data_IF_132006937298
#
_entry.id   IF_132006937298
#
_cell.length_a   1.000
_cell.length_b   1.000
_cell.length_c   1.000
_cell.angle_alpha   90.00
_cell.angle_beta   90.00
_cell.angle_gamma   90.00
#
_symmetry.space_group_name_H-M   'P 1'
#
loop_
_entity.id
_entity.type
_entity.pdbx_description
1 polymer ?
#
# COMPACT_ATOMS: atom_id res chain seq x y z
N UNK A 1 -22.46 48.88 2.63
CA UNK A 1 -21.46 48.37 1.50
C UNK A 1 -21.64 46.66 2.09
N UNK A 2 -22.69 46.32 0.97
CA UNK A 2 -23.09 44.73 0.50
C UNK A 2 -21.75 43.58 0.50
N UNK A 3 -21.45 42.75 1.33
CA UNK A 3 -20.86 41.70 1.40
C UNK A 3 -21.09 40.71 1.08
N UNK A 4 -21.74 39.49 -0.02
CA UNK A 4 -22.72 38.77 -0.06
C UNK A 4 -22.05 37.43 0.69
N UNK A 5 -23.42 36.75 0.80
CA UNK A 5 -23.32 35.52 1.69
C UNK A 5 -22.87 34.77 0.36
N UNK A 6 -22.11 33.82 0.35
CA UNK A 6 -22.05 32.79 0.34
C UNK A 6 -22.66 31.68 0.21
N UNK A 7 -23.91 31.41 -0.22
CA UNK A 7 -24.37 30.20 0.28
C UNK A 7 -23.59 28.73 -0.17
N UNK A 8 -22.92 28.63 0.72
CA UNK A 8 -22.29 27.11 1.07
C UNK A 8 -23.64 26.10 1.44
N UNK A 9 -23.82 25.57 0.14
CA UNK A 9 -24.81 24.28 0.54
C UNK A 9 -24.20 23.43 0.72
N UNK A 10 -24.26 22.45 2.07
CA UNK A 10 -23.87 21.00 1.94
C UNK A 10 -24.06 19.78 1.37
N UNK A 11 -25.42 20.00 0.58
CA UNK A 11 -26.71 18.91 -0.24
C UNK A 11 -25.28 18.46 -1.63
N UNK A 12 -24.78 19.47 -2.35
CA UNK A 12 -24.26 19.09 -3.76
C UNK A 12 -22.74 18.00 -3.53
N UNK A 13 -21.93 18.18 -2.40
CA UNK A 13 -20.57 17.28 -2.23
C UNK A 13 -20.91 16.11 -1.97
N UNK A 14 -22.10 15.61 -0.18
CA UNK A 14 -22.57 14.78 0.42
C UNK A 14 -23.43 14.22 -0.85
N UNK A 15 -24.13 14.66 -1.94
CA UNK A 15 -24.76 14.18 -3.34
C UNK A 15 -23.99 12.64 -3.85
N UNK A 16 -22.66 13.47 -4.44
CA UNK A 16 -21.56 12.56 -5.44
C UNK A 16 -21.16 11.44 -4.29
N UNK A 17 -20.87 11.55 -3.08
CA UNK A 17 -20.51 10.57 -2.20
C UNK A 17 -21.78 9.91 -1.50
N UNK A 18 -22.47 10.02 -1.38
CA UNK A 18 -23.70 9.12 -1.39
C UNK A 18 -24.09 8.16 -2.50
N UNK A 19 -23.53 8.50 -4.00
CA UNK A 19 -23.62 7.89 -4.74
C UNK A 19 -22.90 6.58 -5.25
N UNK A 20 -21.76 6.64 -4.37
CA UNK A 20 -20.72 5.58 -4.64
C UNK A 20 -20.90 4.18 -3.89
N UNK A 21 -21.91 4.45 -2.93
CA UNK A 21 -22.45 2.94 -2.76
C UNK A 21 -23.98 2.91 -3.29
N UNK A 22 -24.27 2.90 -4.70
CA UNK A 22 -25.88 3.06 -4.76
C UNK A 22 -25.77 0.99 -4.70
N UNK A 23 -26.65 0.84 -3.60
CA UNK A 23 -27.05 -0.46 -3.35
C UNK A 23 -27.88 -0.84 -4.80
N UNK A 24 -27.16 -1.85 -5.20
CA UNK A 24 -27.62 -2.44 -6.30
C UNK A 24 -29.33 -3.09 -5.37
N UNK A 25 -30.09 -1.69 -5.68
CA UNK A 25 -31.82 -1.88 -5.46
C UNK A 25 -32.61 -2.00 -6.14
N UNK A 26 -33.89 -2.45 -5.59
CA UNK A 26 -35.22 -1.92 -6.77
C UNK A 26 -35.34 -0.94 -7.39
N UNK A 27 -35.77 -0.71 -8.11
CA UNK A 27 -36.15 0.28 -9.11
C UNK A 27 -37.97 0.64 -8.63
N UNK A 28 -37.64 2.08 -8.68
CA UNK A 28 -39.58 2.47 -8.04
C UNK A 28 -40.62 2.02 -8.98
N UNK A 29 -41.45 1.38 -8.52
CA UNK A 29 -42.52 0.24 -9.44
C UNK A 29 -42.11 -0.75 -10.31
N UNK A 30 -40.16 -1.32 -9.71
CA UNK A 30 -40.48 -2.15 -11.12
C UNK A 30 -40.78 -3.48 -9.25
N UNK A 31 -41.68 -4.35 -10.75
CA UNK A 31 -42.05 -5.42 -9.93
C UNK A 31 -41.03 -6.80 -8.89
N UNK A 32 -41.20 -7.03 -7.52
CA UNK A 32 -40.24 -7.90 -7.05
C UNK A 32 -39.62 -9.05 -7.88
N UNK A 33 -40.62 -9.61 -8.45
CA UNK A 33 -39.87 -11.06 -9.48
C UNK A 33 -39.00 -10.28 -10.97
N UNK A 34 -39.50 -9.57 -11.10
CA UNK A 34 -38.41 -8.88 -12.51
C UNK A 34 -37.08 -8.55 -11.59
N UNK A 35 -36.87 -8.13 -10.11
CA UNK A 35 -35.96 -7.56 -9.61
C UNK A 35 -35.11 -8.75 -9.27
N UNK A 36 -35.93 -9.76 -8.89
CA UNK A 36 -35.26 -11.19 -8.04
C UNK A 36 -34.67 -12.22 -9.50
N UNK A 37 -35.46 -11.77 -10.32
CA UNK A 37 -34.50 -12.28 -11.92
C UNK A 37 -33.42 -11.20 -11.88
N UNK A 38 -33.31 -10.09 -12.22
CA UNK A 38 -32.04 -9.19 -12.12
C UNK A 38 -31.32 -9.73 -11.10
N UNK A 39 -31.24 -10.18 -9.77
CA UNK A 39 -30.23 -10.33 -9.22
C UNK A 39 -29.83 -11.89 -9.44
N UNK A 40 -30.17 -12.47 -9.52
CA UNK A 40 -30.08 -14.17 -10.51
C UNK A 40 -29.31 -14.02 -11.50
N UNK A 41 -29.57 -13.19 -12.15
CA UNK A 41 -28.38 -12.30 -13.71
C UNK A 41 -27.51 -12.08 -13.83
N UNK A 42 -27.51 -11.43 -12.47
CA UNK A 42 -26.33 -10.60 -12.31
C UNK A 42 -25.27 -11.26 -11.46
N UNK A 43 -25.83 -12.59 -10.80
CA UNK A 43 -24.80 -13.58 -9.81
C UNK A 43 -24.42 -14.68 -10.54
N UNK A 44 -24.84 -15.09 -12.42
CA UNK A 44 -23.62 -15.81 -13.46
C UNK A 44 -22.57 -14.78 -13.52
N UNK A 45 -22.05 -13.36 -13.03
CA UNK A 45 -21.22 -12.50 -13.46
C UNK A 45 -20.71 -11.55 -14.76
N UNK A 46 -20.07 -11.35 -15.06
CA UNK A 46 -19.63 -10.53 -16.33
C UNK A 46 -20.05 -11.54 -17.84
N UNK A 47 -20.13 -12.74 -18.09
CA UNK A 47 -20.54 -13.79 -19.11
C UNK A 47 -22.04 -14.59 -18.85
N UNK A 48 -22.28 -14.14 -18.02
CA UNK A 48 -24.09 -14.36 -18.11
C UNK A 48 -24.62 -14.06 -19.36
N UNK A 49 -25.75 -15.35 -19.19
CA UNK A 49 -26.54 -14.91 -20.40
C UNK A 49 -28.20 -15.27 -20.24
N UNK A 50 -28.85 -14.48 -20.65
CA UNK A 50 -29.87 -14.78 -20.43
C UNK A 50 -30.96 -16.15 -20.88
N UNK A 51 -30.36 -16.84 -21.52
CA UNK A 51 -30.79 -18.18 -21.71
C UNK A 51 -30.57 -18.92 -20.37
N UNK A 52 -29.03 -19.01 -20.17
CA UNK A 52 -28.48 -19.44 -18.56
C UNK A 52 -30.24 -19.13 -17.20
N UNK A 53 -29.99 -17.99 -17.39
CA UNK A 53 -31.17 -17.26 -16.67
C UNK A 53 -32.51 -17.73 -16.70
N UNK A 54 -33.01 -17.62 -17.74
CA UNK A 54 -34.09 -18.41 -18.34
C UNK A 54 -34.61 -19.79 -17.90
N UNK A 55 -33.61 -20.53 -18.03
CA UNK A 55 -33.58 -22.06 -16.99
C UNK A 55 -33.87 -22.11 -15.59
N UNK A 56 -33.22 -21.42 -15.75
CA UNK A 56 -33.04 -21.06 -14.10
C UNK A 56 -34.60 -20.92 -13.65
N UNK A 57 -34.93 -19.76 -13.67
CA UNK A 57 -36.04 -18.89 -13.25
C UNK A 57 -37.39 -19.68 -13.83
N UNK A 58 -37.38 -20.30 -15.11
CA UNK A 58 -38.58 -21.38 -15.24
C UNK A 58 -39.15 -20.36 -17.06
N UNK A 59 -38.41 -19.72 -16.97
CA UNK A 59 -39.57 -18.34 -17.73
C UNK A 59 -38.22 -18.18 -19.14
N UNK A 60 -39.18 -17.59 -20.19
CA UNK A 60 -38.52 -17.45 -21.70
C UNK A 60 -38.09 -16.46 -21.73
N UNK A 61 -36.51 -16.59 -22.46
CA UNK A 61 -35.18 -15.77 -22.51
C UNK A 61 -36.07 -14.46 -23.63
N UNK A 62 -36.75 -14.48 -24.02
CA UNK A 62 -37.84 -13.41 -24.61
C UNK A 62 -38.61 -12.28 -23.40
N UNK A 63 -39.17 -12.76 -22.71
CA UNK A 63 -39.14 -12.05 -21.29
C UNK A 63 -38.16 -11.66 -20.18
N UNK A 64 -37.23 -12.28 -20.30
CA UNK A 64 -36.06 -11.51 -19.82
C UNK A 64 -35.48 -10.62 -20.39
N UNK A 65 -35.30 -10.64 -21.63
CA UNK A 65 -35.03 -9.31 -22.23
C UNK A 65 -36.34 -8.65 -22.69
N UNK A 66 -37.31 -8.75 -22.53
CA UNK A 66 -38.56 -7.54 -22.55
C UNK A 66 -38.41 -6.64 -20.83
N UNK A 67 -37.55 -7.55 -19.75
CA UNK A 67 -37.91 -6.84 -18.20
C UNK A 67 -36.64 -5.99 -17.97
N UNK A 68 -35.00 -6.57 -19.16
CA UNK A 68 -34.22 -5.57 -18.94
C UNK A 68 -34.35 -4.63 -19.96
N UNK A 69 -34.97 -4.55 -20.70
CA UNK A 69 -35.24 -3.45 -21.44
C UNK A 69 -36.17 -2.42 -20.44
N UNK A 70 -36.94 -3.50 -19.91
CA UNK A 70 -38.33 -2.12 -19.42
C UNK A 70 -37.38 -1.26 -17.96
N UNK A 71 -36.42 -2.36 -17.61
CA UNK A 71 -35.95 -1.92 -15.99
C UNK A 71 -34.22 -1.69 -16.12
N UNK A 72 -34.10 -1.03 -17.18
CA UNK A 72 -32.30 -0.97 -17.65
C UNK A 72 -31.40 -2.01 -17.04
N UNK A 73 -31.58 -3.25 -17.07
CA UNK A 73 -31.07 -4.24 -16.21
C UNK A 73 -29.38 -3.81 -17.18
N UNK A 74 -29.44 -3.74 -18.45
CA UNK A 74 -27.98 -4.05 -18.94
C UNK A 74 -26.92 -2.83 -18.03
N UNK A 75 -27.63 -1.26 -18.38
CA UNK A 75 -26.78 -0.28 -17.82
C UNK A 75 -26.72 -0.16 -16.38
N UNK A 76 -27.45 -1.22 -15.27
CA UNK A 76 -27.46 -1.61 -13.85
C UNK A 76 -26.06 -2.36 -13.85
N UNK A 77 -26.25 -3.48 -14.57
CA UNK A 77 -25.34 -4.59 -14.77
C UNK A 77 -23.91 -4.03 -14.92
N UNK A 78 -23.95 -2.93 -16.25
CA UNK A 78 -22.46 -2.45 -16.43
C UNK A 78 -22.48 -1.84 -15.11
N UNK A 79 -23.17 -0.68 -14.41
CA UNK A 79 -22.27 0.26 -13.44
C UNK A 79 -21.50 -1.06 -12.20
N UNK A 80 -22.37 -1.78 -12.30
CA UNK A 80 -22.12 -2.81 -10.70
C UNK A 80 -20.85 -3.83 -11.62
N UNK A 81 -20.93 -3.92 -12.50
CA UNK A 81 -19.59 -4.67 -12.65
C UNK A 81 -18.53 -3.84 -13.17
N UNK A 82 -18.52 -2.58 -13.50
CA UNK A 82 -17.38 -1.22 -13.51
C UNK A 82 -17.11 -0.94 -12.29
N UNK A 83 -18.69 -0.78 -11.05
CA UNK A 83 -17.79 -0.80 -9.60
C UNK A 83 -16.83 -2.39 -9.25
N UNK A 84 -17.43 -3.48 -9.48
CA UNK A 84 -16.48 -4.88 -9.08
C UNK A 84 -15.00 -4.56 -9.33
N UNK A 85 -14.82 -4.48 -10.55
CA UNK A 85 -13.78 -4.20 -11.26
C UNK A 85 -12.73 -3.41 -10.45
N UNK A 86 -13.12 -1.81 -9.93
CA UNK A 86 -12.40 -0.72 -9.66
C UNK A 86 -12.68 -1.05 -8.20
N UNK A 87 -13.26 -1.67 -6.91
CA UNK A 87 -13.02 -2.30 -5.93
C UNK A 87 -11.88 -3.70 -5.98
N UNK A 88 -11.79 -4.38 -6.90
CA UNK A 88 -10.80 -5.01 -7.13
C UNK A 88 -9.29 -5.07 -7.77
N UNK A 89 -9.63 -3.69 -8.59
CA UNK A 89 -8.49 -2.90 -9.24
C UNK A 89 -7.83 -1.92 -7.66
N UNK A 90 -8.48 -1.30 -6.78
CA UNK A 90 -8.28 -0.69 -5.70
C UNK A 90 -7.39 -1.58 -4.56
N UNK A 91 -8.44 -3.14 -4.15
CA UNK A 91 -7.86 -3.72 -3.04
C UNK A 91 -6.32 -4.30 -4.02
N UNK A 92 -5.93 -4.85 -4.87
CA UNK A 92 -4.86 -5.55 -5.49
C UNK A 92 -3.51 -4.06 -5.07
N UNK A 93 -3.90 -2.53 -5.76
CA UNK A 93 -3.05 -1.61 -5.16
C UNK A 93 -2.42 -1.19 -3.49
N UNK A 94 -3.43 -1.57 -3.11
CA UNK A 94 -3.88 -1.48 -1.37
C UNK A 94 -2.84 -2.46 -1.21
N UNK A 95 -3.01 -3.98 -1.37
CA UNK A 95 -2.26 -4.89 -1.08
C UNK A 95 -0.51 -5.17 -1.59
N UNK A 96 -0.69 -4.55 -2.56
CA UNK A 96 0.92 -4.38 -2.99
C UNK A 96 1.46 -3.13 -2.13
N UNK A 97 0.93 -1.92 -2.04
CA UNK A 97 1.30 -0.89 -0.90
C UNK A 97 1.73 -1.18 0.24
N UNK A 98 0.92 -2.58 0.69
CA UNK A 98 1.29 -2.62 2.55
C UNK A 98 2.43 -3.73 2.10
N UNK A 99 2.36 -4.54 1.37
CA UNK A 99 3.58 -5.54 1.06
C UNK A 99 4.93 -4.82 0.59
N UNK A 100 4.72 -3.92 -0.38
CA UNK A 100 5.74 -2.91 -0.60
C UNK A 100 6.68 -2.27 0.78
N UNK A 101 5.61 -1.52 1.99
CA UNK A 101 6.15 -0.83 2.90
C UNK A 101 6.44 -2.36 3.57
N UNK A 102 5.98 -3.18 3.97
CA UNK A 102 6.72 -4.19 4.96
C UNK A 102 7.95 -4.89 4.25
N UNK A 103 8.41 -4.44 3.03
CA UNK A 103 9.42 -4.81 2.51
C UNK A 103 10.62 -3.42 3.01
N UNK A 104 10.31 -2.85 2.53
CA UNK A 104 10.98 -1.26 3.14
C UNK A 104 11.11 -1.33 4.64
N UNK A 105 10.22 -1.76 6.02
CA UNK A 105 10.56 -2.18 7.37
C UNK A 105 11.42 -3.06 7.74
N UNK A 106 11.32 -4.25 6.75
CA UNK A 106 12.04 -5.32 6.85
C UNK A 106 13.90 -4.41 6.61
N UNK A 107 13.89 -3.92 4.79
CA UNK A 107 15.45 -3.85 4.40
C UNK A 107 16.23 -2.50 5.47
N UNK A 108 14.90 -1.52 6.46
CA UNK A 108 15.28 -0.32 7.50
C UNK A 108 16.14 -0.82 8.58
N UNK A 109 15.35 -2.42 9.02
CA UNK A 109 15.87 -3.02 10.02
C UNK A 109 17.08 -3.87 9.86
N UNK A 110 17.49 -4.90 8.78
CA UNK A 110 19.11 -4.91 8.16
C UNK A 110 19.78 -3.84 8.55
N UNK A 111 19.41 -3.20 7.50
CA UNK A 111 20.38 -1.66 7.43
C UNK A 111 21.14 -1.59 9.48
N UNK A 112 20.08 -0.98 9.78
CA UNK A 112 20.18 -0.52 11.35
C UNK A 112 21.28 -1.60 12.27
N UNK A 113 20.52 -3.02 11.87
CA UNK A 113 21.38 -4.09 12.57
C UNK A 113 22.70 -4.43 12.24
N UNK A 114 22.91 -3.93 10.30
CA UNK A 114 24.16 -3.86 10.19
C UNK A 114 25.28 -2.31 10.30
N UNK A 115 24.46 -1.56 10.67
CA UNK A 115 25.40 -0.35 10.98
C UNK A 115 25.78 -0.74 12.70
N UNK A 116 24.78 -1.17 13.68
CA UNK A 116 25.44 -1.28 15.04
C UNK A 116 26.36 -2.84 15.05
N UNK A 117 26.01 -3.46 14.02
CA UNK A 117 27.54 -4.00 14.27
C UNK A 117 28.58 -3.87 13.74
N UNK A 118 28.74 -3.14 12.33
CA UNK A 118 30.06 -2.55 12.13
C UNK A 118 30.69 -1.31 12.94
N UNK A 119 29.63 -1.00 13.65
CA UNK A 119 29.98 0.03 15.09
C UNK A 119 30.67 -0.31 15.75
N UNK A 120 30.51 -1.73 16.63
CA UNK A 120 30.66 -2.37 17.67
C UNK A 120 32.01 -3.19 17.10
N UNK A 121 32.57 -3.34 15.86
CA UNK A 121 33.42 -4.14 15.88
C UNK A 121 34.65 -3.20 15.64
N UNK A 122 33.92 -1.77 15.02
CA UNK A 122 35.17 -0.68 14.60
C UNK A 122 35.16 -0.36 16.03
N UNK A 123 34.28 0.09 16.80
CA UNK A 123 34.95 0.37 18.35
C UNK A 123 35.65 -0.70 19.28
N UNK A 124 35.63 -2.03 18.78
CA UNK A 124 36.30 -2.84 19.58
C UNK A 124 37.93 -2.87 19.41
N UNK A 125 38.41 -2.52 17.39
CA UNK A 125 39.65 -2.26 16.71
C UNK A 125 40.41 -1.35 17.22
N UNK A 126 39.28 -0.06 17.21
CA UNK A 126 40.01 1.20 18.29
C UNK A 126 40.91 1.06 19.35
N UNK A 127 40.14 0.42 20.20
CA UNK A 127 39.85 -0.10 21.80
C UNK A 127 40.87 -0.88 21.99
N UNK A 128 41.04 -1.61 20.83
CA UNK A 128 43.04 -2.65 20.60
C UNK A 128 43.64 -2.09 19.55
N UNK A 129 43.70 -1.10 19.20
CA UNK A 129 44.53 -0.57 18.65
C UNK A 129 45.19 0.78 20.02
N UNK A 130 44.23 1.41 20.57
CA UNK A 130 44.73 2.47 21.79
C UNK A 130 45.22 1.90 22.74
N UNK A 131 45.15 0.18 22.99
CA UNK A 131 45.60 -0.78 24.33
C UNK A 131 46.66 -0.88 24.06
N UNK A 132 47.30 -1.43 22.41
CA UNK A 132 48.61 -1.68 21.99
C UNK A 132 49.84 -0.26 21.94
N UNK A 133 49.09 0.91 21.24
CA UNK A 133 49.83 2.32 21.73
C UNK A 133 50.04 2.54 23.29
N UNK A 134 49.32 2.60 23.92
CA UNK A 134 49.38 3.25 25.62
C UNK A 134 50.68 2.09 26.06
N UNK A 135 50.32 0.31 25.73
CA UNK A 135 51.37 -0.47 26.08
C UNK A 135 53.01 0.06 25.79
N UNK A 136 52.70 0.49 23.98
CA UNK A 136 54.09 0.86 23.55
C UNK A 136 55.00 1.87 24.09
N UNK A 137 53.95 2.80 25.04
CA UNK A 137 54.51 4.61 25.37
C UNK A 137 54.97 3.88 26.53
N UNK A 138 54.22 2.86 27.57
CA UNK A 138 54.71 3.27 29.38
C UNK A 138 56.14 1.76 29.07
N UNK A 139 56.42 1.39 27.89
CA UNK A 139 57.21 0.27 27.74
C UNK A 139 58.31 1.17 27.07
N UNK A 140 58.69 2.62 26.81
CA UNK A 140 59.13 3.69 26.53
C UNK A 140 59.73 2.56 24.95
N UNK A 141 59.06 1.69 24.78
CA UNK A 141 59.29 1.23 22.87
C UNK A 141 58.92 2.20 21.79
N UNK A 142 60.08 2.20 20.89
CA UNK A 142 59.40 3.28 19.76
C UNK A 142 58.54 2.19 18.64
N UNK A 143 56.91 2.44 18.61
CA UNK A 143 56.11 1.23 17.62
C UNK A 143 56.61 1.44 16.17
N UNK A 144 57.04 0.00 15.98
CA UNK A 144 57.64 -0.12 14.80
C UNK A 144 56.00 -0.35 13.79
N UNK A 145 55.51 0.99 13.99
CA UNK A 145 54.14 1.10 12.82
C UNK A 145 53.69 0.97 11.76
N UNK A 146 54.35 -0.30 11.31
CA UNK A 146 53.48 -0.59 10.30
C UNK A 146 51.78 -0.43 9.82
N UNK A 147 51.81 -1.15 10.75
CA UNK A 147 50.39 -1.99 10.66
C UNK A 147 48.74 -0.93 11.03
N UNK A 148 49.41 -0.16 11.96
CA UNK A 148 48.73 0.38 13.16
C UNK A 148 47.83 1.79 12.34
N UNK A 149 48.47 2.35 11.35
CA UNK A 149 47.91 2.99 10.57
C UNK A 149 46.62 2.91 9.73
N UNK A 150 46.91 1.81 9.21
CA UNK A 150 45.96 0.48 8.26
C UNK A 150 44.85 0.68 8.99
N UNK A 151 45.16 -0.33 10.17
CA UNK A 151 44.11 -0.75 11.26
C UNK A 151 43.20 0.29 11.80
N UNK A 152 43.77 1.24 11.91
CA UNK A 152 43.30 2.97 12.45
C UNK A 152 42.14 3.37 11.49
N UNK A 153 42.99 3.52 10.16
CA UNK A 153 42.23 4.16 9.53
C UNK A 153 41.13 2.67 8.27
N UNK A 154 40.85 1.62 8.59
CA UNK A 154 40.02 0.52 7.82
C UNK A 154 38.70 0.75 9.43
N UNK A 155 39.16 1.00 10.58
CA UNK A 155 37.91 1.26 11.73
C UNK A 155 37.33 2.71 11.53
N UNK A 156 37.75 3.90 10.88
CA UNK A 156 37.32 4.82 10.61
C UNK A 156 36.40 4.93 9.69
N UNK A 157 37.00 4.29 8.77
CA UNK A 157 36.04 3.90 7.16
C UNK A 157 34.79 2.78 7.83
N UNK A 158 35.06 2.09 8.95
CA UNK A 158 34.12 1.02 9.36
C UNK A 158 33.21 2.07 9.50
N UNK A 159 33.45 3.04 10.51
CA UNK A 159 32.77 3.74 11.36
C UNK A 159 31.80 5.00 10.52
N UNK A 160 32.70 5.47 9.51
CA UNK A 160 31.89 6.22 8.16
C UNK A 160 30.86 5.24 7.43
N UNK A 161 31.03 4.07 7.12
CA UNK A 161 30.20 3.08 6.54
C UNK A 161 29.06 2.78 7.49
N UNK A 162 29.33 2.53 8.67
CA UNK A 162 28.04 2.49 9.77
C UNK A 162 27.06 3.94 9.64
N UNK A 163 27.68 4.99 9.52
CA UNK A 163 26.85 6.14 9.58
C UNK A 163 26.70 6.37 8.16
N UNK A 164 26.54 6.21 7.17
CA UNK A 164 26.24 6.19 5.94
C UNK A 164 24.79 5.09 6.22
N UNK A 165 25.30 3.48 6.44
CA UNK A 165 23.74 2.87 6.62
C UNK A 165 23.03 3.26 7.58
N UNK A 166 23.20 3.92 8.69
CA UNK A 166 22.21 4.69 8.96
C UNK A 166 21.27 5.68 8.43
N UNK A 167 22.23 6.76 7.89
CA UNK A 167 21.61 7.54 7.10
C UNK A 167 20.76 6.92 6.12
N UNK A 168 21.09 5.94 5.92
CA UNK A 168 20.05 5.31 4.60
C UNK A 168 18.69 4.71 5.28
N UNK A 169 18.94 4.21 6.30
CA UNK A 169 17.55 4.08 7.44
C UNK A 169 16.63 4.94 7.57
N UNK A 170 17.76 5.67 8.03
CA UNK A 170 16.44 6.67 8.20
C UNK A 170 15.63 7.45 6.98
N UNK A 171 16.41 7.35 5.92
CA UNK A 171 15.71 8.18 4.44
C UNK A 171 14.65 7.08 4.47
N UNK A 172 14.58 6.04 4.68
CA UNK A 172 13.49 4.69 4.24
C UNK A 172 12.52 4.87 5.45
N UNK A 173 12.99 5.54 6.78
CA UNK A 173 11.95 5.17 7.52
C UNK A 173 10.97 6.92 7.43
N UNK A 174 12.01 8.07 6.68
CA UNK A 174 10.84 9.14 6.36
C UNK A 174 10.07 8.94 4.93
N UNK A 175 10.37 7.96 4.24
CA UNK A 175 9.69 7.56 3.05
C UNK A 175 8.31 6.70 3.66
N UNK A 176 8.72 6.05 4.92
CA UNK A 176 7.72 5.14 5.34
C UNK A 176 6.62 6.35 5.84
N UNK A 177 7.17 7.43 6.70
CA UNK A 177 5.82 8.36 6.97
C UNK A 177 5.34 8.69 6.39
N UNK A 178 5.44 9.59 5.29
CA UNK A 178 5.35 9.79 4.07
C UNK A 178 3.79 9.06 3.08
N UNK A 179 3.71 7.50 3.28
CA UNK A 179 3.00 6.86 3.37
C UNK A 179 1.95 6.77 4.32
N UNK A 180 1.99 7.72 5.52
CA UNK A 180 1.35 7.09 6.56
C UNK A 180 0.29 8.83 6.53
N UNK A 181 0.38 9.81 6.09
CA UNK A 181 -0.40 10.99 5.63
C UNK A 181 -1.01 10.64 4.85
#
# INVERSE_FOLDING_TARGET
>A
MNLNEAEWSPSETLGKAYLSMASFSQLPGEPADAFEQLLLHRDFGPSRQFSQTADVVGCSESTLRRRAEQWNWVERLADYDSGMLQQASEARTNEDLERYKHQLETFRQKQLSRAQRVGCLAEELSALVGRSLRHHLEAGTVLQGRELPSVMAAACKALEGAMNIEATALGVAQLLDEFRC
#
